data_IF_765392075686
#
_entry.id   IF_765392075686
#
_cell.length_a   1.000
_cell.length_b   1.000
_cell.length_c   1.000
_cell.angle_alpha   90.00
_cell.angle_beta   90.00
_cell.angle_gamma   90.00
#
_symmetry.space_group_name_H-M   'P 1'
#
loop_
_entity.id
_entity.type
_entity.pdbx_description
1 polymer ?
#
# COMPACT_ATOMS: atom_id res chain seq x y z
N UNK A 1 -2.82 1.35 -51.55
CA UNK A 1 -2.14 1.33 -50.37
C UNK A 1 -3.35 0.48 -49.50
N UNK A 2 -3.49 -0.61 -50.07
CA UNK A 2 -4.79 -1.48 -49.07
C UNK A 2 -3.89 -1.97 -47.93
N UNK A 3 -4.87 -1.39 -46.67
CA UNK A 3 -4.23 -1.66 -45.21
C UNK A 3 -5.14 -2.67 -45.44
N UNK A 4 -4.54 -4.16 -44.85
CA UNK A 4 -4.92 -5.70 -45.10
C UNK A 4 -5.82 -5.71 -44.18
N UNK A 5 -7.18 -5.73 -44.54
CA UNK A 5 -8.25 -6.05 -43.21
C UNK A 5 -7.81 -7.12 -42.12
N UNK A 6 -7.14 -7.42 -42.22
CA UNK A 6 -6.59 -9.05 -41.49
C UNK A 6 -5.53 -8.17 -40.47
N UNK A 7 -4.80 -7.09 -40.58
CA UNK A 7 -3.85 -6.23 -40.18
C UNK A 7 -5.00 -5.65 -39.17
N UNK A 8 -5.46 -4.60 -39.50
CA UNK A 8 -6.59 -3.82 -39.00
C UNK A 8 -7.60 -4.67 -37.88
N UNK A 9 -7.79 -6.05 -38.46
CA UNK A 9 -8.13 -6.90 -37.39
C UNK A 9 -7.76 -7.76 -36.18
N UNK A 10 -6.51 -7.92 -36.39
CA UNK A 10 -4.90 -8.29 -35.55
C UNK A 10 -4.86 -7.74 -34.45
N UNK A 11 -4.80 -6.12 -34.65
CA UNK A 11 -4.55 -4.76 -33.94
C UNK A 11 -5.13 -4.68 -33.17
N UNK A 12 -6.93 -4.60 -33.68
CA UNK A 12 -7.84 -4.26 -32.81
C UNK A 12 -7.92 -5.61 -31.92
N UNK A 13 -7.36 -6.85 -31.90
CA UNK A 13 -7.98 -8.12 -31.26
C UNK A 13 -6.65 -7.92 -29.96
N UNK A 14 -5.25 -7.22 -30.76
CA UNK A 14 -4.18 -7.26 -29.58
C UNK A 14 -4.57 -6.56 -28.57
N UNK A 15 -5.47 -4.76 -29.29
CA UNK A 15 -5.47 -4.02 -28.47
C UNK A 15 -6.71 -4.64 -27.13
N UNK A 16 -7.61 -5.12 -27.50
CA UNK A 16 -8.62 -5.72 -26.58
C UNK A 16 -8.20 -6.29 -25.37
N UNK A 17 -7.18 -7.47 -26.04
CA UNK A 17 -6.52 -8.21 -25.36
C UNK A 17 -5.54 -7.26 -24.13
N UNK A 18 -4.76 -6.20 -24.66
CA UNK A 18 -4.38 -5.90 -24.11
C UNK A 18 -4.82 -5.34 -22.83
N UNK A 19 -6.27 -4.67 -22.87
CA UNK A 19 -7.12 -3.46 -22.36
C UNK A 19 -8.21 -4.27 -21.24
N UNK A 20 -7.83 -6.20 -21.27
CA UNK A 20 -8.78 -7.20 -20.46
C UNK A 20 -7.62 -7.36 -19.69
N UNK A 21 -6.16 -7.06 -19.88
CA UNK A 21 -5.08 -7.77 -19.03
C UNK A 21 -4.72 -6.20 -17.83
N UNK A 22 -4.93 -4.88 -18.30
CA UNK A 22 -5.40 -3.55 -17.61
C UNK A 22 -6.47 -3.55 -17.37
N UNK A 23 -7.45 -4.37 -17.01
CA UNK A 23 -8.55 -4.54 -16.56
C UNK A 23 -8.26 -4.97 -15.22
N UNK A 24 -7.93 -6.34 -15.64
CA UNK A 24 -6.95 -7.45 -14.40
C UNK A 24 -6.62 -7.07 -13.73
N UNK A 25 -5.45 -5.97 -13.94
CA UNK A 25 -4.69 -5.39 -13.30
C UNK A 25 -5.46 -4.24 -11.87
N UNK A 26 -5.79 -3.32 -13.12
CA UNK A 26 -6.74 -2.49 -11.92
C UNK A 26 -8.01 -3.06 -11.08
N UNK A 27 -8.07 -4.19 -11.30
CA UNK A 27 -9.36 -5.11 -10.16
C UNK A 27 -8.01 -5.26 -8.88
N UNK A 28 -7.08 -6.09 -9.53
CA UNK A 28 -5.92 -6.87 -8.41
C UNK A 28 -5.29 -5.41 -7.94
N UNK A 29 -5.40 -4.51 -8.52
CA UNK A 29 -4.97 -3.14 -7.35
C UNK A 29 -6.33 -2.77 -5.94
N UNK A 30 -7.68 -2.70 -6.96
CA UNK A 30 -8.61 -2.13 -6.30
C UNK A 30 -8.72 -3.16 -4.76
N UNK A 31 -8.65 -4.31 -5.32
CA UNK A 31 -8.77 -5.21 -3.92
C UNK A 31 -7.39 -5.02 -3.47
N UNK A 32 -6.28 -4.99 -3.49
CA UNK A 32 -4.82 -4.71 -2.34
C UNK A 32 -5.26 -3.74 -1.26
N UNK A 33 -5.58 -2.46 -2.73
CA UNK A 33 -5.99 -1.15 -1.98
C UNK A 33 -7.36 -1.33 -0.92
N UNK A 34 -8.44 -2.21 -1.15
CA UNK A 34 -9.70 -2.01 -0.03
C UNK A 34 -9.08 -3.01 1.54
N UNK A 35 -7.99 -3.95 1.37
CA UNK A 35 -7.31 -4.97 1.76
C UNK A 35 -6.55 -4.09 3.14
N UNK A 36 -5.53 -3.15 2.53
CA UNK A 36 -5.08 -2.33 2.76
C UNK A 36 -5.66 -1.20 4.04
N UNK A 37 -6.72 -0.49 3.55
CA UNK A 37 -7.56 0.39 3.88
C UNK A 37 -8.27 -0.56 5.12
N UNK A 38 -8.94 -1.72 4.64
CA UNK A 38 -9.83 -2.61 5.97
C UNK A 38 -8.38 -2.71 7.28
N UNK A 39 -7.34 -2.99 7.22
CA UNK A 39 -6.86 -2.91 8.42
C UNK A 39 -6.30 -1.62 8.58
N UNK A 40 -6.09 -0.67 7.72
CA UNK A 40 -5.63 0.72 8.47
C UNK A 40 -7.19 1.04 9.40
N UNK A 41 -8.19 0.31 9.19
CA UNK A 41 -9.65 1.05 9.96
C UNK A 41 -9.44 0.28 11.07
N UNK A 42 -9.02 -1.14 11.02
CA UNK A 42 -8.79 -2.32 12.20
C UNK A 42 -7.44 -1.74 13.02
N UNK A 43 -6.76 -1.00 12.42
CA UNK A 43 -5.87 -0.80 13.72
C UNK A 43 -6.17 0.78 14.05
N UNK A 44 -6.86 1.64 13.39
CA UNK A 44 -7.31 2.95 14.06
C UNK A 44 -8.17 2.43 15.19
N UNK A 45 -9.20 1.85 15.24
CA UNK A 45 -10.18 1.52 16.26
C UNK A 45 -9.65 1.00 17.14
N UNK A 46 -8.59 0.35 17.08
CA UNK A 46 -7.91 -0.76 18.33
C UNK A 46 -7.11 0.45 19.19
N UNK A 47 -6.80 1.95 18.07
CA UNK A 47 -6.23 2.98 18.92
C UNK A 47 -7.17 3.47 20.01
N UNK A 48 -8.39 3.93 18.75
CA UNK A 48 -8.86 4.74 19.52
C UNK A 48 -9.63 4.33 20.82
N UNK A 49 -9.81 3.11 21.07
CA UNK A 49 -10.00 2.00 22.02
C UNK A 49 -9.41 2.39 23.47
N UNK A 50 -7.59 2.08 22.85
CA UNK A 50 -6.64 2.27 24.24
C UNK A 50 -6.77 4.12 24.63
N UNK A 51 -7.10 4.87 23.34
CA UNK A 51 -6.65 6.26 23.83
C UNK A 51 -8.14 6.50 24.56
N UNK A 52 -9.49 6.15 24.70
CA UNK A 52 -10.30 6.31 25.21
C UNK A 52 -10.14 5.55 26.82
N UNK A 53 -9.59 4.08 26.78
CA UNK A 53 -9.58 3.75 28.13
C UNK A 53 -8.31 4.88 29.38
N UNK A 54 -7.27 5.96 27.87
CA UNK A 54 -6.58 6.81 28.95
C UNK A 54 -7.25 8.12 28.98
N UNK A 55 -9.05 7.79 29.01
CA UNK A 55 -9.83 8.93 29.05
C UNK A 55 -9.36 10.53 28.35
N UNK A 56 -8.38 9.99 27.08
CA UNK A 56 -8.66 11.41 25.79
C UNK A 56 -9.64 12.05 25.35
N UNK A 57 -9.67 13.69 25.55
CA UNK A 57 -10.97 13.81 24.61
C UNK A 57 -11.27 13.43 23.68
N UNK A 58 -12.51 12.75 23.45
CA UNK A 58 -12.83 12.25 22.12
C UNK A 58 -13.07 12.92 20.92
N UNK A 59 -13.15 14.28 21.18
CA UNK A 59 -12.58 14.89 20.09
C UNK A 59 -11.13 15.17 19.36
N UNK A 60 -10.61 14.71 20.02
CA UNK A 60 -8.83 14.88 19.78
C UNK A 60 -8.63 12.89 19.25
N UNK A 61 -9.42 12.52 20.07
CA UNK A 61 -8.79 10.66 19.79
C UNK A 61 -8.83 10.19 18.46
N UNK A 62 -9.80 10.87 17.74
CA UNK A 62 -9.09 10.65 15.83
C UNK A 62 -8.28 11.12 15.47
N UNK A 63 -7.91 12.29 15.31
CA UNK A 63 -6.44 13.24 15.12
C UNK A 63 -5.35 12.40 15.84
N UNK A 64 -5.06 12.14 16.91
CA UNK A 64 -4.22 11.69 17.35
C UNK A 64 -4.11 10.31 17.17
N UNK A 65 -5.28 9.10 16.76
CA UNK A 65 -5.23 7.57 16.55
C UNK A 65 -4.32 7.80 14.99
N UNK A 66 -4.95 8.85 13.87
CA UNK A 66 -4.32 8.89 13.06
C UNK A 66 -3.10 9.73 12.64
N UNK A 67 -2.32 10.61 13.74
CA UNK A 67 -1.05 10.57 13.62
C UNK A 67 -0.12 9.61 14.07
N UNK A 68 -0.80 9.03 15.59
CA UNK A 68 0.64 8.04 15.66
C UNK A 68 0.80 7.14 15.03
N UNK A 69 -0.64 6.42 14.03
CA UNK A 69 -0.36 5.20 13.17
C UNK A 69 0.47 5.63 12.35
N UNK A 70 0.32 6.81 11.44
CA UNK A 70 1.13 7.35 10.24
C UNK A 70 2.80 7.35 10.92
N UNK A 71 3.04 7.84 12.44
CA UNK A 71 4.41 8.12 13.06
C UNK A 71 4.83 6.34 12.95
N UNK A 72 4.16 6.18 13.52
CA UNK A 72 3.93 4.75 13.90
C UNK A 72 4.58 3.61 12.51
N UNK A 73 4.06 3.92 11.61
CA UNK A 73 4.77 3.11 10.06
C UNK A 73 5.99 3.89 9.64
N UNK A 74 6.15 5.28 9.89
CA UNK A 74 7.15 6.19 9.37
C UNK A 74 8.24 5.29 10.59
N UNK A 75 7.99 5.12 11.75
CA UNK A 75 9.30 4.66 12.80
C UNK A 75 9.89 3.15 12.00
N UNK A 76 8.59 2.43 11.68
CA UNK A 76 8.94 1.12 11.29
C UNK A 76 9.38 0.81 9.93
N UNK A 77 9.46 2.55 9.05
CA UNK A 77 10.36 2.45 7.51
C UNK A 77 11.65 2.70 7.91
N UNK A 78 12.46 3.40 9.43
CA UNK A 78 12.81 4.18 9.64
C UNK A 78 13.50 3.16 10.61
N UNK A 79 13.01 2.49 11.07
CA UNK A 79 13.66 0.76 11.74
C UNK A 79 14.16 -0.03 11.07
N UNK A 80 13.68 -0.20 9.96
CA UNK A 80 13.95 -1.16 8.59
C UNK A 80 15.31 -0.21 8.04
N UNK A 81 15.23 0.89 7.79
CA UNK A 81 15.90 1.37 7.31
C UNK A 81 17.79 1.14 8.29
N UNK A 82 17.36 1.07 9.97
CA UNK A 82 18.81 0.86 11.10
C UNK A 82 19.10 -0.23 10.64
N UNK A 83 17.66 -1.54 10.59
CA UNK A 83 17.91 -2.74 10.61
C UNK A 83 18.92 -3.05 9.33
N UNK A 84 18.68 -2.38 8.25
CA UNK A 84 19.59 -2.91 6.95
C UNK A 84 20.91 -2.28 6.82
N UNK A 85 21.01 -1.35 7.49
CA UNK A 85 22.33 -0.13 7.49
C UNK A 85 23.14 -1.15 8.91
N UNK A 86 22.44 -1.54 10.07
CA UNK A 86 23.38 -2.76 10.84
C UNK A 86 23.72 -4.08 10.46
N UNK A 87 22.59 -4.54 9.22
CA UNK A 87 23.43 -5.76 8.16
C UNK A 87 24.80 -6.06 7.51
N UNK A 88 24.28 -4.41 6.94
CA UNK A 88 25.51 -3.33 6.07
C UNK A 88 26.75 -3.49 6.89
N UNK A 89 26.78 -2.83 8.31
CA UNK A 89 27.73 -2.30 9.30
C UNK A 89 28.24 -4.06 9.58
N UNK A 90 28.03 -5.12 9.95
CA UNK A 90 28.35 -6.45 10.36
C UNK A 90 28.88 -6.93 8.98
N UNK A 91 28.59 -7.15 7.83
CA UNK A 91 29.14 -7.43 6.57
C UNK A 91 30.22 -6.90 6.26
N UNK A 92 30.77 -5.67 6.77
CA UNK A 92 31.72 -5.15 6.51
C UNK A 92 32.83 -5.29 7.33
N UNK A 93 32.39 -6.31 8.95
CA UNK A 93 33.21 -6.13 9.65
C UNK A 93 33.91 -7.47 9.96
N UNK A 94 32.70 -8.97 8.58
CA UNK A 94 33.02 -9.94 8.00
C UNK A 94 34.32 -10.07 7.36
N UNK A 95 34.73 -8.78 6.70
CA UNK A 95 35.57 -8.81 5.78
C UNK A 95 36.97 -8.18 6.11
#
# INVERSE_FOLDING_TARGET
>A
MAVDIVEIAQEIYNAAKRLQKSGDKLFSLARKYAKAEQKYRQALGIEIMKLREEKVLVSIVGDIAEYRYKAGRDKEALQAEISALQTLYKRQEDI
#
